data_IF_191848790912
#
_entry.id   IF_191848790912
#
_cell.length_a   1.000
_cell.length_b   1.000
_cell.length_c   1.000
_cell.angle_alpha   90.00
_cell.angle_beta   90.00
_cell.angle_gamma   90.00
#
_symmetry.space_group_name_H-M   'P 1'
#
loop_
_entity.id
_entity.type
_entity.pdbx_description
1 polymer ?
#
# COMPACT_ATOMS: atom_id res chain seq x y z
N UNK A 1 38.09 9.21 34.86
CA UNK A 1 38.15 9.76 33.11
C UNK A 1 36.79 9.21 32.93
N UNK A 2 35.24 10.44 33.38
CA UNK A 2 34.31 10.26 33.70
C UNK A 2 33.40 11.57 33.22
N UNK A 3 33.96 12.02 31.96
CA UNK A 3 32.63 13.67 31.97
C UNK A 3 32.45 13.09 29.87
N UNK A 4 32.25 12.23 29.82
CA UNK A 4 31.84 11.84 28.36
C UNK A 4 30.34 11.50 28.45
N UNK A 5 29.41 10.86 29.45
CA UNK A 5 28.05 10.76 29.89
C UNK A 5 27.18 11.86 30.31
N UNK A 6 27.16 13.14 30.09
CA UNK A 6 26.65 13.85 30.59
C UNK A 6 26.25 14.96 29.77
N UNK A 7 26.32 15.37 28.60
CA UNK A 7 25.79 15.98 27.68
C UNK A 7 24.29 15.44 27.25
N UNK A 8 22.83 16.10 28.18
CA UNK A 8 21.66 16.00 27.54
C UNK A 8 21.74 16.27 26.18
N UNK A 9 21.79 15.59 25.15
CA UNK A 9 21.34 15.21 23.72
C UNK A 9 20.20 16.34 23.37
N UNK A 10 20.38 17.75 23.33
CA UNK A 10 19.39 18.50 22.63
C UNK A 10 18.18 17.65 21.80
N UNK A 11 17.08 17.76 21.91
CA UNK A 11 16.12 17.10 21.28
C UNK A 11 16.08 17.22 19.96
N UNK A 12 16.64 18.63 19.96
CA UNK A 12 16.89 19.31 18.03
C UNK A 12 17.33 18.64 17.02
N UNK A 13 18.83 18.53 18.47
CA UNK A 13 20.02 17.69 17.74
C UNK A 13 19.82 15.78 17.45
N UNK A 14 19.19 15.77 18.55
CA UNK A 14 19.23 14.22 18.19
C UNK A 14 17.73 14.18 16.69
N UNK A 15 16.82 15.15 16.61
CA UNK A 15 16.03 14.83 15.56
C UNK A 15 16.55 14.94 14.26
N UNK A 16 17.55 16.46 14.30
CA UNK A 16 18.37 16.70 12.96
C UNK A 16 18.99 15.43 12.74
N UNK A 17 19.85 14.35 13.61
CA UNK A 17 20.62 13.44 13.54
C UNK A 17 19.50 12.18 12.50
N UNK A 18 18.37 11.91 13.06
CA UNK A 18 17.16 10.97 12.90
C UNK A 18 17.06 11.52 11.65
N UNK A 19 16.74 12.53 11.02
CA UNK A 19 16.29 13.33 9.67
C UNK A 19 17.76 12.77 8.97
N UNK A 20 18.57 13.34 9.43
CA UNK A 20 20.09 13.34 8.13
C UNK A 20 20.27 11.31 8.03
N UNK A 21 19.94 10.73 9.00
CA UNK A 21 19.98 9.62 9.10
C UNK A 21 19.17 8.54 7.93
N UNK A 22 17.84 8.96 8.55
CA UNK A 22 16.94 8.59 7.67
C UNK A 22 16.90 8.62 6.10
N UNK A 23 17.13 10.30 5.52
CA UNK A 23 17.63 10.85 4.55
C UNK A 23 18.53 10.02 3.37
N UNK A 24 19.93 9.03 4.39
CA UNK A 24 21.17 8.52 4.29
C UNK A 24 20.60 7.27 3.52
N UNK A 25 19.63 6.89 4.70
CA UNK A 25 19.24 4.87 4.64
C UNK A 25 18.35 5.12 3.48
N UNK A 26 17.31 6.41 2.89
CA UNK A 26 16.06 6.41 1.29
C UNK A 26 17.04 6.47 0.46
N UNK A 27 18.45 6.74 0.30
CA UNK A 27 18.79 6.47 -1.00
C UNK A 27 19.84 5.40 -0.87
N UNK A 28 20.61 5.04 -0.18
CA UNK A 28 21.03 3.66 0.23
C UNK A 28 20.24 2.38 0.15
N UNK A 29 19.20 2.50 0.12
CA UNK A 29 18.35 1.07 0.23
C UNK A 29 17.83 0.59 -0.80
N UNK A 30 18.39 0.14 -2.22
CA UNK A 30 16.72 0.08 -2.92
C UNK A 30 15.56 -1.00 -2.03
N UNK A 31 14.81 -0.60 -2.32
CA UNK A 31 13.66 -1.37 -2.04
C UNK A 31 14.07 -2.60 -2.92
N UNK A 32 14.46 -3.13 -3.15
CA UNK A 32 14.29 -4.73 -3.94
C UNK A 32 13.28 -5.37 -2.71
N UNK A 33 11.97 -5.24 -2.94
CA UNK A 33 10.95 -6.01 -2.45
C UNK A 33 10.92 -7.08 -3.89
N UNK A 34 12.14 -7.81 -3.58
CA UNK A 34 12.09 -9.12 -4.54
C UNK A 34 11.16 -10.02 -4.09
N UNK A 35 9.97 -10.16 -4.71
CA UNK A 35 9.30 -11.39 -4.66
C UNK A 35 8.59 -11.99 -6.31
N UNK A 36 8.41 -13.23 -6.52
CA UNK A 36 8.97 -13.77 -7.80
C UNK A 36 6.81 -14.10 -8.16
N UNK A 37 7.09 -13.14 -9.08
CA UNK A 37 5.94 -13.05 -10.10
C UNK A 37 6.37 -12.29 -11.18
N UNK A 38 5.99 -12.89 -12.66
CA UNK A 38 6.09 -12.46 -13.98
C UNK A 38 5.18 -11.05 -13.59
N UNK A 39 5.35 -9.66 -13.50
CA UNK A 39 4.33 -8.62 -13.55
C UNK A 39 3.72 -8.75 -14.81
N UNK A 40 2.41 -8.89 -14.88
CA UNK A 40 1.84 -8.46 -16.63
C UNK A 40 2.17 -7.34 -16.94
N UNK A 41 1.70 -6.98 -17.85
CA UNK A 41 2.16 -5.72 -18.57
C UNK A 41 0.94 -5.22 -18.81
N UNK A 42 0.94 -3.78 -18.17
CA UNK A 42 -0.18 -3.18 -17.55
C UNK A 42 0.01 -1.57 -18.20
N UNK A 43 -1.00 -1.05 -18.84
CA UNK A 43 -0.65 -0.16 -19.58
C UNK A 43 -0.40 1.57 -18.60
N UNK A 44 -1.52 1.44 -17.32
CA UNK A 44 -1.51 2.72 -16.53
C UNK A 44 -0.83 2.79 -15.73
N UNK A 45 -0.66 1.47 -14.89
CA UNK A 45 -0.09 1.25 -14.14
C UNK A 45 1.66 1.13 -13.59
N UNK A 46 2.37 1.07 -13.38
CA UNK A 46 3.51 1.14 -13.24
C UNK A 46 3.49 -0.38 -12.13
N UNK A 47 4.73 -1.49 -12.38
CA UNK A 47 5.01 -2.15 -11.64
C UNK A 47 5.20 -1.64 -9.81
N UNK A 48 5.31 -0.84 -9.34
CA UNK A 48 5.42 -0.71 -8.09
C UNK A 48 3.93 -0.43 -7.61
N UNK A 49 3.20 -0.11 -8.32
CA UNK A 49 2.07 0.21 -8.21
C UNK A 49 0.86 -0.87 -8.09
N UNK A 50 1.34 -1.62 -9.29
CA UNK A 50 0.71 -3.05 -9.37
C UNK A 50 0.73 -3.69 -7.83
N UNK A 51 2.24 -3.98 -7.04
CA UNK A 51 2.57 -4.79 -6.15
C UNK A 51 2.15 -4.22 -4.92
N UNK A 52 1.25 -2.42 -4.72
CA UNK A 52 1.00 -2.06 -4.19
C UNK A 52 -0.24 -2.77 -4.16
N UNK A 53 -1.30 -2.85 -4.92
CA UNK A 53 -2.63 -3.38 -5.04
C UNK A 53 -2.08 -4.59 -4.87
N UNK A 54 -1.60 -5.67 -5.32
CA UNK A 54 -1.54 -7.09 -5.02
C UNK A 54 -1.24 -7.04 -3.74
N UNK A 55 -0.41 -6.59 -2.70
CA UNK A 55 0.06 -6.93 -1.76
C UNK A 55 -1.61 -6.86 -0.96
N UNK A 56 -2.80 -5.61 -1.21
CA UNK A 56 -3.69 -5.50 -0.81
C UNK A 56 -4.65 -6.79 -0.70
N UNK A 57 -5.02 -7.32 -1.82
CA UNK A 57 -5.53 -8.58 -2.71
C UNK A 57 -5.30 -9.82 -2.05
N UNK A 58 -3.71 -9.92 -0.93
CA UNK A 58 -3.52 -11.01 -0.31
C UNK A 58 -3.75 -10.82 1.08
N UNK A 59 -4.78 -9.31 1.71
CA UNK A 59 -5.21 -9.44 3.03
C UNK A 59 -6.59 -9.30 2.72
N UNK A 60 -7.34 -8.24 1.99
CA UNK A 60 -8.38 -8.15 1.97
C UNK A 60 -9.00 -8.87 1.29
N UNK A 61 -8.62 -9.29 0.49
CA UNK A 61 -9.75 -10.69 -0.85
C UNK A 61 -9.22 -11.70 -0.12
N UNK A 62 -9.08 -12.40 0.73
CA UNK A 62 -8.96 -13.39 1.10
C UNK A 62 -10.26 -14.70 1.31
N UNK A 63 -10.21 -15.49 0.38
CA UNK A 63 -11.49 -16.43 0.29
C UNK A 63 -12.28 -15.56 -0.78
N UNK A 64 -11.72 -14.65 -1.74
CA UNK A 64 -13.01 -14.08 -3.18
C UNK A 64 -13.11 -15.43 -3.86
N UNK A 65 -14.20 -15.40 -3.84
CA UNK A 65 -14.80 -16.71 -5.17
C UNK A 65 -14.78 -16.72 -6.50
N UNK A 66 -14.41 -15.37 -7.27
CA UNK A 66 -13.64 -15.31 -8.61
C UNK A 66 -12.10 -15.81 -8.60
N UNK A 67 -12.40 -16.84 -9.28
CA UNK A 67 -10.66 -17.52 -9.69
C UNK A 67 -10.18 -16.69 -10.30
N UNK A 68 -8.69 -16.71 -9.93
CA UNK A 68 -7.62 -16.05 -10.64
C UNK A 68 -7.85 -14.08 -11.30
N UNK A 69 -8.87 -13.86 -9.93
CA UNK A 69 -8.80 -12.08 -9.56
C UNK A 69 -7.67 -11.62 -9.57
N UNK A 70 -7.00 -10.62 -10.06
CA UNK A 70 -5.77 -9.83 -9.73
C UNK A 70 -6.13 -8.60 -9.58
N UNK A 71 -6.46 -8.04 -8.44
CA UNK A 71 -6.25 -6.73 -8.18
C UNK A 71 -5.76 -5.60 -8.62
N UNK A 72 -4.59 -5.68 -9.28
CA UNK A 72 -3.38 -4.70 -9.81
C UNK A 72 -4.07 -4.63 -11.24
N UNK A 73 -4.61 -6.00 -11.62
CA UNK A 73 -4.71 -6.41 -13.49
C UNK A 73 -6.42 -5.80 -13.22
N UNK A 74 -7.19 -5.70 -12.36
CA UNK A 74 -8.47 -4.99 -12.41
C UNK A 74 -8.52 -3.98 -12.22
N UNK A 75 -7.41 -2.82 -11.36
CA UNK A 75 -7.46 -1.69 -11.50
C UNK A 75 -7.06 -0.75 -12.46
N UNK A 76 -5.98 -1.36 -13.33
CA UNK A 76 -5.53 -0.95 -14.62
C UNK A 76 -6.61 -0.90 -15.72
N UNK A 77 -7.54 -2.18 -15.66
CA UNK A 77 -8.32 -2.14 -16.69
C UNK A 77 -9.77 -1.02 -16.20
N UNK A 78 -9.35 -1.23 -15.06
CA UNK A 78 -10.49 0.05 -14.61
C UNK A 78 -10.09 1.35 -14.82
N UNK A 79 -8.93 1.49 -14.81
CA UNK A 79 -8.04 3.36 -15.46
C UNK A 79 -9.02 3.50 -16.77
N UNK A 80 -8.61 2.28 -17.67
CA UNK A 80 -9.60 2.98 -19.45
C UNK A 80 -10.62 1.98 -19.65
N UNK A 81 -11.09 1.57 -19.07
CA UNK A 81 -12.67 1.48 -18.63
C UNK A 81 -13.88 2.41 -18.39
N UNK A 82 -13.10 3.18 -17.49
CA UNK A 82 -13.55 4.79 -16.75
C UNK A 82 -13.69 5.65 -17.32
N UNK A 83 -15.11 6.60 -18.23
CA UNK A 83 -15.20 7.66 -18.83
C UNK A 83 -14.27 8.83 -18.86
N UNK A 84 -13.17 8.65 -17.83
CA UNK A 84 -12.46 10.17 -17.40
C UNK A 84 -10.96 9.15 -16.70
N UNK A 85 -10.36 8.18 -18.18
CA UNK A 85 -8.98 7.64 -17.82
C UNK A 85 -7.63 8.56 -16.95
N UNK A 86 -7.57 9.31 -17.10
CA UNK A 86 -6.61 10.46 -16.82
C UNK A 86 -6.54 10.51 -15.73
N UNK A 87 -7.92 11.02 -14.79
CA UNK A 87 -8.14 11.13 -13.72
C UNK A 87 -8.73 10.18 -12.74
N UNK A 88 -9.10 8.72 -13.43
CA UNK A 88 -9.01 8.00 -12.85
C UNK A 88 -7.49 7.09 -12.32
N UNK A 89 -6.24 7.24 -13.58
CA UNK A 89 -5.55 7.04 -12.91
C UNK A 89 -4.75 7.53 -12.04
N UNK A 90 -4.74 8.87 -12.21
CA UNK A 90 -4.27 9.65 -11.34
C UNK A 90 -4.70 9.24 -9.74
N UNK A 91 -5.99 8.72 -9.65
CA UNK A 91 -6.37 8.53 -8.25
C UNK A 91 -5.88 7.01 -7.63
N UNK A 92 -5.81 6.25 -9.00
CA UNK A 92 -5.56 4.64 -8.68
C UNK A 92 -4.11 5.11 -8.16
N UNK A 93 -3.22 5.65 -8.61
CA UNK A 93 -1.91 6.03 -8.66
C UNK A 93 -1.75 6.56 -7.00
N UNK A 94 -2.34 7.92 -6.84
CA UNK A 94 -2.79 8.19 -5.86
C UNK A 94 -3.12 7.20 -4.21
N UNK A 95 -3.52 5.94 -4.85
CA UNK A 95 -4.64 4.85 -3.38
C UNK A 95 -3.24 3.88 -3.71
N UNK A 96 -2.68 3.61 -4.56
CA UNK A 96 -1.50 2.54 -4.70
C UNK A 96 -0.11 2.98 -3.96
N UNK A 97 0.41 4.50 -3.62
CA UNK A 97 0.80 5.19 -2.61
C UNK A 97 0.91 4.75 -1.50
N UNK A 98 -0.23 4.36 -0.96
CA UNK A 98 -0.92 4.40 0.58
C UNK A 98 -0.54 2.96 1.07
N UNK A 99 -0.38 1.77 0.33
CA UNK A 99 0.57 0.64 1.09
C UNK A 99 1.76 0.35 -0.01
N UNK A 100 2.52 1.21 -1.29
CA UNK A 100 3.61 1.20 -1.58
C UNK A 100 4.58 2.27 -1.11
N UNK A 101 4.50 3.11 -0.45
CA UNK A 101 5.14 4.23 0.52
C UNK A 101 5.86 3.72 1.45
N UNK A 102 7.04 4.35 1.98
CA UNK A 102 7.68 4.05 3.17
C UNK A 102 7.40 5.60 3.46
N UNK A 103 7.41 6.59 3.15
CA UNK A 103 6.90 7.83 3.57
C UNK A 103 5.54 7.52 4.54
N UNK A 104 4.70 7.03 3.81
CA UNK A 104 3.30 6.59 4.31
C UNK A 104 3.34 5.73 6.00
N UNK A 105 4.45 4.94 5.36
CA UNK A 105 4.23 3.95 6.94
C UNK A 105 5.55 4.55 7.65
N UNK A 106 6.07 5.37 7.55
CA UNK A 106 6.85 6.33 8.23
C UNK A 106 6.12 7.10 9.01
N UNK A 107 5.29 8.06 8.33
CA UNK A 107 4.00 9.20 8.93
C UNK A 107 2.68 7.97 9.84
N UNK A 108 2.36 7.06 9.36
CA UNK A 108 1.56 6.31 10.37
C UNK A 108 1.93 5.18 11.29
N UNK A 109 3.03 4.94 10.99
CA UNK A 109 3.62 3.57 11.82
C UNK A 109 5.14 3.53 12.80
N UNK A 110 5.81 5.13 11.74
CA UNK A 110 6.81 5.26 12.17
C UNK A 110 7.87 3.61 11.94
N UNK A 111 7.69 3.37 10.83
CA UNK A 111 8.16 1.92 9.97
C UNK A 111 8.84 2.50 8.93
N UNK A 112 10.30 1.99 8.46
CA UNK A 112 10.64 2.62 7.33
C UNK A 112 10.03 1.56 6.15
N UNK A 113 9.85 0.36 6.66
CA UNK A 113 8.86 -0.76 5.47
C UNK A 113 7.60 -0.45 4.98
N UNK A 114 7.68 -0.38 3.67
CA UNK A 114 6.41 -0.19 2.97
C UNK A 114 5.47 -1.49 3.27
N UNK A 115 4.17 -1.75 3.18
CA UNK A 115 3.29 -2.62 3.09
C UNK A 115 3.34 -3.32 1.98
N UNK A 116 3.86 -3.18 0.87
CA UNK A 116 4.56 -4.44 0.23
C UNK A 116 5.86 -5.13 0.25
N UNK A 117 6.85 -4.51 1.50
CA UNK A 117 7.72 -5.21 1.52
C UNK A 117 7.38 -6.18 2.61
N UNK A 118 6.25 -6.02 3.01
CA UNK A 118 5.65 -7.21 4.38
C UNK A 118 5.10 -8.29 3.92
N UNK A 119 5.80 -9.28 5.22
CA UNK A 119 5.13 -10.84 5.09
C UNK A 119 4.11 -10.70 4.81
N UNK A 120 2.55 -11.63 4.39
CA UNK A 120 1.29 -11.28 4.76
C UNK A 120 0.96 -11.25 5.58
N UNK A 121 1.57 -12.13 7.06
CA UNK A 121 0.67 -12.38 8.45
C UNK A 121 1.35 -10.50 9.24
N UNK A 122 2.51 -10.16 9.11
CA UNK A 122 2.42 -9.02 9.17
C UNK A 122 1.71 -7.67 8.42
N UNK A 123 1.99 -7.57 7.70
CA UNK A 123 1.11 -6.46 6.34
C UNK A 123 -0.01 -6.79 7.11
N UNK A 124 -1.11 -8.38 7.30
CA UNK A 124 -2.54 -8.23 8.22
C UNK A 124 -2.25 -7.37 9.32
N UNK A 125 -1.54 -7.58 10.25
CA UNK A 125 -1.15 -7.06 11.68
C UNK A 125 -1.20 -5.73 11.17
N UNK A 126 -0.43 -5.22 10.34
CA UNK A 126 -0.09 -3.15 10.36
C UNK A 126 -1.62 -2.63 9.96
N UNK A 127 -2.12 -3.99 9.46
CA UNK A 127 -3.80 -3.30 8.27
C UNK A 127 -4.78 -3.48 9.62
N UNK A 128 -4.80 -4.21 10.77
CA UNK A 128 -5.69 -4.59 11.46
C UNK A 128 -5.31 -3.55 13.03
N UNK A 129 -3.77 -2.97 13.24
CA UNK A 129 -3.67 -1.78 13.74
C UNK A 129 -4.24 -0.52 13.09
N UNK A 130 -3.94 0.06 12.10
CA UNK A 130 -5.04 0.87 11.69
C UNK A 130 -6.14 0.56 11.69
N UNK A 131 -7.12 -0.02 11.38
CA UNK A 131 -8.23 -0.50 11.79
C UNK A 131 -8.72 -0.02 12.99
N UNK A 132 -8.14 -0.71 14.35
CA UNK A 132 -8.03 -0.45 15.37
C UNK A 132 -7.48 0.96 16.18
N UNK A 133 -6.77 1.86 15.32
CA UNK A 133 -6.50 2.98 15.78
C UNK A 133 -7.01 4.23 16.30
N UNK A 134 -6.67 4.88 17.47
CA UNK A 134 -6.93 5.95 17.86
C UNK A 134 -7.34 7.03 16.50
N UNK A 135 -6.45 7.31 15.97
CA UNK A 135 -6.14 7.75 14.91
C UNK A 135 -7.04 7.82 13.53
N UNK A 136 -7.92 9.00 13.49
CA UNK A 136 -8.79 9.03 12.44
C UNK A 136 -8.17 8.83 10.54
N UNK A 137 -6.89 9.35 10.72
CA UNK A 137 -6.39 8.95 8.99
C UNK A 137 -5.88 7.27 9.11
N UNK A 138 -5.49 7.04 10.24
CA UNK A 138 -5.06 5.16 9.83
C UNK A 138 -6.31 4.51 9.50
N UNK A 139 -7.43 4.94 10.56
CA UNK A 139 -8.61 3.79 9.80
C UNK A 139 -9.33 4.52 8.47
N UNK A 140 -9.20 5.82 8.08
CA UNK A 140 -9.51 6.28 6.77
C UNK A 140 -9.24 5.69 6.03
N UNK A 141 -6.89 5.39 6.43
CA UNK A 141 -6.56 4.99 5.24
C UNK A 141 -7.15 3.41 5.03
N UNK A 142 -7.20 2.97 5.70
CA UNK A 142 -7.66 1.24 5.69
C UNK A 142 -8.82 1.37 5.29
N UNK A 143 -9.82 1.63 5.29
CA UNK A 143 -11.66 2.22 4.74
C UNK A 143 -11.16 1.79 3.56
N UNK A 144 -10.67 3.18 3.25
CA UNK A 144 -10.64 3.47 1.50
C UNK A 144 -10.21 2.39 0.59
N UNK A 145 -8.78 1.63 1.30
CA UNK A 145 -7.98 0.92 1.00
C UNK A 145 -9.09 -0.70 0.48
N UNK A 146 -9.70 -0.43 1.72
CA UNK A 146 -10.51 -2.03 1.76
C UNK A 146 -11.49 -1.67 0.76
N UNK A 147 -12.28 -0.51 0.85
CA UNK A 147 -13.59 -0.42 -0.21
C UNK A 147 -13.04 -0.40 -1.34
N UNK A 148 -11.97 0.41 -1.80
CA UNK A 148 -11.14 0.07 -3.05
C UNK A 148 -11.23 -1.30 -3.74
N UNK A 149 -10.52 -2.14 -3.00
CA UNK A 149 -10.32 -3.70 -2.87
C UNK A 149 -11.87 -3.93 -3.31
N UNK A 150 -12.59 -3.96 -2.59
CA UNK A 150 -14.00 -4.54 -2.69
C UNK A 150 -14.70 -3.98 -4.12
N UNK A 151 -14.62 -2.80 -4.17
CA UNK A 151 -15.30 -2.05 -5.34
C UNK A 151 -14.62 -2.57 -6.91
N UNK A 152 -13.06 -2.75 -6.86
CA UNK A 152 -12.78 -3.25 -8.50
C UNK A 152 -12.82 -4.91 -7.93
N UNK A 153 -13.12 -5.48 -7.12
CA UNK A 153 -13.94 -6.62 -7.62
C UNK A 153 -15.18 -6.62 -7.94
N UNK A 154 -15.95 -6.03 -7.37
CA UNK A 154 -17.65 -5.60 -7.65
C UNK A 154 -17.98 -4.94 -9.14
N UNK A 155 -16.54 -4.98 -9.71
CA UNK A 155 -16.62 -4.08 -11.46
C UNK A 155 -16.45 -5.48 -12.07
N UNK A 156 -15.97 -6.64 -11.45
CA UNK A 156 -15.31 -8.05 -12.71
C UNK A 156 -16.97 -8.29 -13.06
N UNK A 157 -17.19 -9.02 -14.29
CA UNK A 157 -18.13 -9.55 -15.04
C UNK A 157 -18.55 -10.67 -14.23
N UNK A 158 -17.39 -11.60 -13.89
CA UNK A 158 -17.93 -13.01 -12.69
C UNK A 158 -18.41 -12.79 -11.60
N UNK A 159 -18.23 -11.74 -11.04
CA UNK A 159 -18.73 -11.24 -9.96
C UNK A 159 -20.27 -10.68 -9.85
N UNK A 160 -20.53 -10.31 -11.16
CA UNK A 160 -21.99 -9.40 -11.07
C UNK A 160 -22.87 -11.09 -11.40
N UNK A 161 -22.16 -12.19 -12.39
CA UNK A 161 -22.97 -13.37 -12.67
C UNK A 161 -23.11 -14.08 -11.04
N UNK A 162 -21.90 -14.21 -10.45
CA UNK A 162 -22.49 -14.41 -8.71
C UNK A 162 -23.11 -13.81 -8.05
N UNK A 163 -23.68 -12.84 -8.27
CA UNK A 163 -24.64 -12.18 -7.52
C UNK A 163 -26.32 -12.08 -8.13
N UNK A 164 -26.06 -12.87 -9.28
CA UNK A 164 -27.72 -12.93 -10.47
C UNK A 164 -27.52 -11.81 -10.91
N UNK A 165 -27.08 -10.75 -11.18
CA UNK A 165 -27.21 -9.64 -12.21
C UNK A 165 -26.78 -10.29 -13.91
N UNK A 166 -28.13 -11.05 -14.17
CA UNK A 166 -27.75 -11.10 -15.66
C UNK A 166 -27.99 -9.78 -16.52
N UNK A 167 -27.11 -9.33 -17.16
CA UNK A 167 -26.77 -8.00 -17.76
C UNK A 167 -26.61 -8.60 -19.68
#
# INVERSE_FOLDING_TARGET
MESFLDEKVSRSRFLKFLFKTAAISAILVPQASCKPGSIPKLHGLSDSEYLAFKSLEEVFLVGNPIQGFDLGVAADKYIYGHPYPIDTESVLKLLAFLPGSSLVSLALDFSFTSMVGLSKEDREKRLLSWKNSSLSLKRGAYNIMRQLSFFLVSMERDFNELVGYKG
#
